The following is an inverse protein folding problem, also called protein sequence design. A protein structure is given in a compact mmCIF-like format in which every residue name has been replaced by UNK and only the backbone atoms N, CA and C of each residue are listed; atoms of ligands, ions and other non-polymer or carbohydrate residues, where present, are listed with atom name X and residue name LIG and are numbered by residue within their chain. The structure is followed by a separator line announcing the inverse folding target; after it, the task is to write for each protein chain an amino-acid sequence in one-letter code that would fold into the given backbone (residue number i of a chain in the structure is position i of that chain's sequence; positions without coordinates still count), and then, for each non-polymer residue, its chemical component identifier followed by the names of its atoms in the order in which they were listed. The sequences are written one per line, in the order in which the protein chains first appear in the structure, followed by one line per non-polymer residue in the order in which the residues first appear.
data_IF_889489976075
#
_entry.id   IF_889489976075
#
_cell.length_a   1.000
_cell.length_b   1.000
_cell.length_c   1.000
_cell.angle_alpha   90.00
_cell.angle_beta   90.00
_cell.angle_gamma   90.00
#
_symmetry.space_group_name_H-M   'P 1'
#
loop_
_entity.id
_entity.type
_entity.pdbx_description
1 polymer ?
#
# COMPACT_ATOMS: atom_id res chain seq x y z
N UNK A 1 -9.99 -19.35 23.23
CA UNK A 1 -8.94 -18.30 22.72
C UNK A 1 -8.78 -18.54 21.72
N UNK A 2 -9.36 -18.45 20.62
CA UNK A 2 -9.24 -18.29 19.16
C UNK A 2 -7.47 -17.47 18.86
N UNK A 3 -6.64 -18.69 18.34
CA UNK A 3 -5.39 -17.81 17.84
C UNK A 3 -5.43 -17.04 16.48
N UNK A 4 -6.28 -15.77 16.61
CA UNK A 4 -6.23 -14.99 15.19
C UNK A 4 -4.87 -14.73 14.39
N UNK A 5 -4.70 -15.54 13.78
CA UNK A 5 -3.70 -15.27 12.96
C UNK A 5 -3.40 -13.79 13.02
N UNK A 6 -1.95 -12.83 13.35
CA UNK A 6 -1.65 -11.57 12.94
C UNK A 6 -2.05 -11.30 11.59
N UNK A 7 -2.07 -10.62 11.35
CA UNK A 7 -2.26 -9.64 10.00
C UNK A 7 -1.00 -9.57 9.26
N UNK A 8 -0.26 -8.95 10.45
CA UNK A 8 1.47 -8.74 10.05
C UNK A 8 2.19 -9.33 11.58
N UNK A 9 3.40 -10.22 10.44
CA UNK A 9 3.80 -10.97 11.16
C UNK A 9 5.56 -11.09 10.98
N UNK A 10 6.54 -10.90 11.77
CA UNK A 10 7.61 -10.54 10.97
C UNK A 10 8.63 -10.83 12.46
N UNK A 11 9.40 -11.94 11.88
CA UNK A 11 10.58 -12.48 12.65
C UNK A 11 12.20 -12.30 12.22
N UNK A 12 12.61 -11.71 13.06
CA UNK A 12 14.20 -11.33 12.76
C UNK A 12 14.56 -10.94 11.83
N UNK A 13 13.46 -10.17 11.14
CA UNK A 13 14.04 -9.69 10.06
C UNK A 13 15.19 -8.56 9.45
N UNK A 14 15.87 -8.68 8.94
CA UNK A 14 17.49 -7.88 8.67
C UNK A 14 17.20 -7.67 6.99
N UNK A 15 18.08 -6.12 7.19
CA UNK A 15 17.76 -5.61 5.55
C UNK A 15 19.10 -5.17 5.35
N UNK A 16 20.51 -5.53 4.77
CA UNK A 16 21.44 -5.06 4.36
C UNK A 16 21.83 -4.32 2.58
N UNK A 17 22.02 -3.29 2.66
CA UNK A 17 22.43 -2.83 1.45
C UNK A 17 24.06 -2.48 1.57
N UNK A 18 24.56 -3.43 0.66
CA UNK A 18 26.47 -3.29 0.90
C UNK A 18 26.82 -3.43 2.32
N UNK A 19 27.17 -2.45 2.72
CA UNK A 19 27.97 -2.28 3.95
C UNK A 19 26.65 -1.55 5.26
N UNK A 20 25.36 -1.23 4.83
CA UNK A 20 24.47 -0.85 5.52
C UNK A 20 23.60 -1.65 6.01
N UNK A 21 23.70 -1.50 7.42
CA UNK A 21 22.28 -2.27 7.85
C UNK A 21 21.30 -1.43 7.84
N UNK A 22 19.82 -1.35 6.81
CA UNK A 22 19.18 -0.89 6.99
C UNK A 22 17.81 -1.20 8.14
N UNK A 23 17.81 -2.44 8.46
CA UNK A 23 17.21 -3.18 9.22
C UNK A 23 17.55 -4.67 10.03
N UNK A 24 17.97 -4.43 11.38
CA UNK A 24 18.29 -5.16 12.45
C UNK A 24 18.00 -6.04 13.17
N UNK A 25 17.50 -6.98 12.41
CA UNK A 25 16.56 -8.19 13.19
C UNK A 25 15.78 -7.94 13.82
N UNK A 26 14.36 -7.20 13.35
CA UNK A 26 13.17 -7.08 14.10
C UNK A 26 12.18 -8.45 14.01
N UNK A 27 11.44 -7.77 15.17
CA UNK A 27 10.11 -8.74 15.58
C UNK A 27 8.69 -7.97 15.63
N UNK A 28 7.53 -8.05 15.23
CA UNK A 28 7.07 -7.26 15.47
C UNK A 28 5.27 -8.87 14.94
N UNK A 29 4.18 -8.26 15.77
CA UNK A 29 2.99 -8.83 15.01
C UNK A 29 2.36 -7.30 14.97
N UNK A 30 1.32 -7.49 13.83
CA UNK A 30 -0.13 -6.46 14.15
C UNK A 30 -0.95 -7.25 13.48
N UNK A 31 -2.04 -6.89 14.47
CA UNK A 31 -3.32 -7.63 15.03
C UNK A 31 -4.58 -7.81 13.51
N UNK A 32 -5.26 -8.26 13.44
CA UNK A 32 -6.16 -7.77 12.04
C UNK A 32 -7.15 -6.55 12.70
N UNK A 33 -7.66 -5.85 12.15
CA UNK A 33 -8.30 -4.29 13.18
C UNK A 33 -7.21 -3.79 13.53
N UNK A 34 -6.16 -3.49 13.82
CA UNK A 34 -5.33 -2.68 14.96
C UNK A 34 -4.49 -1.74 13.56
N UNK A 35 -4.74 -0.46 13.98
CA UNK A 35 -4.23 0.66 14.02
C UNK A 35 -2.56 0.68 14.28
N UNK A 36 -1.31 0.54 13.61
CA UNK A 36 -0.24 0.37 14.64
C UNK A 36 0.78 1.32 13.11
N UNK A 37 1.35 2.15 14.55
CA UNK A 37 2.35 3.52 14.20
C UNK A 37 3.26 3.11 13.88
N UNK A 38 4.60 3.32 12.75
CA UNK A 38 5.93 3.07 12.88
C UNK A 38 6.66 4.54 13.03
N UNK A 39 6.77 4.47 14.05
CA UNK A 39 7.70 5.62 14.71
C UNK A 39 9.19 5.12 14.76
N UNK A 40 10.12 6.39 14.74
CA UNK A 40 11.14 6.55 14.80
C UNK A 40 11.99 7.78 14.02
N UNK A 41 13.44 7.61 14.20
CA UNK A 41 14.15 9.10 13.51
C UNK A 41 14.14 8.09 12.04
N UNK A 42 14.89 9.49 10.93
CA UNK A 42 15.22 9.32 9.86
C UNK A 42 16.81 8.21 9.65
N UNK A 43 16.34 7.42 8.84
CA UNK A 43 17.51 5.82 8.76
C UNK A 43 17.03 5.28 9.16
N UNK A 44 15.64 5.09 10.49
CA UNK A 44 15.69 3.76 11.35
C UNK A 44 15.30 2.35 10.68
N UNK A 45 14.91 2.68 9.58
CA UNK A 45 14.47 1.42 8.48
C UNK A 45 13.01 1.02 8.63
N UNK A 46 12.31 2.38 8.69
CA UNK A 46 10.76 2.09 8.44
C UNK A 46 10.14 2.18 7.09
N UNK A 47 10.76 2.62 6.27
CA UNK A 47 10.42 2.48 5.04
C UNK A 47 11.14 1.54 4.49
N UNK A 48 12.05 1.13 4.59
CA UNK A 48 12.57 -0.31 4.42
C UNK A 48 11.68 -2.03 4.82
N UNK A 49 11.53 -1.15 5.87
CA UNK A 49 10.23 -2.64 6.44
C UNK A 49 9.59 -2.44 5.62
N UNK A 50 8.89 -1.51 5.66
CA UNK A 50 7.25 -1.19 4.52
C UNK A 50 7.61 -1.85 3.15
N UNK A 51 8.53 -1.33 2.79
CA UNK A 51 8.60 -2.11 1.46
C UNK A 51 8.99 -3.47 0.89
N UNK A 52 9.58 -4.01 2.25
CA UNK A 52 9.45 -5.44 2.69
C UNK A 52 8.66 -5.98 2.40
N UNK A 53 7.44 -5.27 3.58
CA UNK A 53 5.93 -6.56 4.05
C UNK A 53 5.30 -6.13 2.53
N UNK A 54 5.22 -5.19 1.65
CA UNK A 54 4.87 -5.10 0.20
C UNK A 54 5.52 -5.38 -0.90
N UNK A 55 5.92 -6.54 -0.47
CA UNK A 55 7.16 -7.25 -1.29
C UNK A 55 7.65 -6.08 -2.63
N UNK A 56 8.06 -4.51 -2.50
CA UNK A 56 9.10 -4.23 -2.98
C UNK A 56 10.69 -4.04 -2.70
N UNK A 57 10.60 -4.67 -1.80
CA UNK A 57 12.15 -5.08 -1.23
C UNK A 57 12.42 -6.49 -0.94
N UNK A 58 13.93 -7.42 -1.13
CA UNK A 58 14.06 -8.90 -0.45
C UNK A 58 14.31 -8.55 1.08
N UNK A 59 13.88 -9.40 2.07
CA UNK A 59 15.07 -9.14 3.11
C UNK A 59 16.29 -9.85 3.03
N UNK A 60 16.69 -9.52 3.81
CA UNK A 60 18.44 -10.21 3.52
C UNK A 60 18.38 -11.83 4.50
N UNK A 61 18.21 -11.43 5.65
CA UNK A 61 17.52 -12.59 6.56
C UNK A 61 16.32 -12.45 7.71
N UNK A 62 15.84 -13.30 7.76
CA UNK A 62 14.46 -13.50 8.87
C UNK A 62 13.42 -13.44 7.73
N UNK A 63 12.17 -13.57 8.44
CA UNK A 63 10.95 -14.32 7.83
C UNK A 63 9.69 -13.29 7.46
N UNK A 64 9.04 -12.40 6.47
CA UNK A 64 7.40 -11.66 7.21
C UNK A 64 6.47 -12.40 6.35
N UNK A 65 4.99 -11.82 7.20
CA UNK A 65 4.30 -12.67 6.49
C UNK A 65 3.11 -11.62 6.30
N UNK A 66 2.18 -11.16 5.73
CA UNK A 66 1.07 -10.30 5.91
C UNK A 66 -0.25 -11.20 5.39
N UNK A 67 -1.09 -10.83 5.83
CA UNK A 67 -2.43 -11.72 5.50
C UNK A 67 -1.82 -13.21 5.73
N UNK A 68 -1.18 -13.60 6.18
CA UNK A 68 -0.73 -15.08 6.13
C UNK A 68 -0.10 -15.48 5.39
N UNK A 69 -0.06 -14.80 4.25
CA UNK A 69 1.39 -15.08 3.34
C UNK A 69 2.51 -14.94 3.25
N UNK A 70 3.54 -15.70 2.98
CA UNK A 70 4.84 -14.85 3.18
C UNK A 70 5.84 -14.35 1.57
N UNK A 71 5.80 -13.04 2.18
CA UNK A 71 6.36 -11.79 1.52
C UNK A 71 7.32 -12.21 -0.12
N UNK A 72 8.34 -13.43 0.71
CA UNK A 72 9.27 -13.82 -0.41
C UNK A 72 8.91 -14.55 -1.49
N UNK A 73 8.06 -15.56 -1.02
CA UNK A 73 7.54 -17.02 -1.35
C UNK A 73 6.26 -16.34 -2.13
N UNK A 74 5.35 -16.00 -1.89
CA UNK A 74 4.17 -15.64 -1.86
C UNK A 74 3.54 -14.43 -2.23
N UNK A 75 4.37 -13.56 -3.04
CA UNK A 75 4.11 -12.26 -3.76
C UNK A 75 2.92 -11.42 -4.49
N UNK A 76 2.82 -12.69 -4.92
CA UNK A 76 1.21 -12.12 -5.59
C UNK A 76 0.15 -12.36 -4.80
N UNK A 77 -0.32 -13.22 -3.87
CA UNK A 77 -0.94 -13.24 -3.03
C UNK A 77 -1.12 -12.24 -1.81
N UNK A 78 0.37 -11.72 -1.29
CA UNK A 78 0.36 -10.15 -0.52
C UNK A 78 -0.72 -9.46 -1.14
N UNK A 79 0.01 -9.28 -2.43
CA UNK A 79 -0.30 -7.83 -3.37
C UNK A 79 -1.52 -7.91 -3.60
N UNK A 80 -2.16 -9.02 -3.36
CA UNK A 80 -3.95 -9.14 -3.67
C UNK A 80 -4.29 -8.90 -2.11
N UNK A 81 -3.74 -8.37 -1.09
CA UNK A 81 -4.65 -8.41 0.26
C UNK A 81 -3.80 -6.94 0.80
N UNK A 82 -3.03 -6.57 0.29
CA UNK A 82 -2.79 -4.80 0.45
C UNK A 82 -3.08 -3.87 -0.04
N UNK A 83 -3.27 -2.50 0.35
CA UNK A 83 -3.07 -1.21 -0.42
C UNK A 83 -2.22 -0.69 -0.05
N UNK A 84 -1.46 0.11 -1.08
CA UNK A 84 -0.44 0.93 -0.31
C UNK A 84 -0.11 2.22 -0.96
N UNK A 85 -0.91 3.14 0.30
CA UNK A 85 -0.76 4.89 -0.81
C UNK A 85 0.80 5.27 0.28
N UNK A 86 1.16 6.09 -1.02
CA UNK A 86 2.42 6.28 -1.16
C UNK A 86 2.92 7.47 -0.55
N UNK A 87 3.86 8.05 -0.26
CA UNK A 87 3.92 9.29 0.42
C UNK A 87 4.24 10.62 -0.83
N UNK A 88 4.68 10.19 -1.81
CA UNK A 88 4.45 11.15 -2.99
C UNK A 88 3.09 10.86 -4.01
N UNK A 89 2.81 11.55 -4.43
CA UNK A 89 1.81 11.28 -5.16
C UNK A 89 1.89 10.18 -6.17
N UNK A 90 1.26 8.90 -6.79
CA UNK A 90 1.32 8.39 -7.66
C UNK A 90 0.02 8.50 -8.95
N UNK A 91 -0.63 9.78 -8.79
CA UNK A 91 -1.49 10.31 -9.64
C UNK A 91 -0.98 10.92 -10.65
N UNK A 92 -1.29 10.35 -12.23
CA UNK A 92 -1.04 11.67 -12.97
C UNK A 92 -1.74 12.65 -13.43
N UNK A 93 -0.87 13.72 -12.95
CA UNK A 93 -1.91 14.94 -13.06
C UNK A 93 -2.11 15.86 -14.33
N UNK A 94 -1.85 14.93 -15.14
CA UNK A 94 -2.26 15.35 -16.98
C UNK A 94 -3.83 14.26 -17.27
N UNK A 95 -4.14 13.99 -16.14
CA UNK A 95 -5.19 13.07 -16.79
C UNK A 95 -6.31 13.52 -15.43
N UNK A 96 -7.81 13.55 -16.03
CA UNK A 96 -8.92 13.81 -15.18
C UNK A 96 -8.94 12.62 -13.78
N UNK A 97 -9.88 13.21 -12.62
CA UNK A 97 -9.45 12.19 -11.43
C UNK A 97 -10.42 10.36 -12.06
N UNK A 98 -11.64 10.90 -12.89
CA UNK A 98 -12.01 9.66 -13.33
C UNK A 98 -11.01 8.71 -14.16
N UNK A 99 -10.21 9.43 -15.26
CA UNK A 99 -8.92 8.86 -16.05
C UNK A 99 -7.95 8.03 -15.41
N UNK A 100 -7.53 8.68 -14.55
CA UNK A 100 -6.82 8.39 -13.14
C UNK A 100 -7.41 6.79 -12.84
N UNK A 101 -8.67 6.71 -11.79
CA UNK A 101 -9.61 5.61 -11.80
C UNK A 101 -9.48 4.69 -12.76
N UNK A 102 -9.81 5.42 -14.05
CA UNK A 102 -9.81 4.00 -15.13
C UNK A 102 -8.64 3.17 -15.37
N UNK A 103 -7.52 3.84 -15.22
CA UNK A 103 -5.88 3.67 -15.62
C UNK A 103 -6.08 2.38 -14.61
N UNK A 104 -6.13 2.78 -13.24
CA UNK A 104 -5.81 1.74 -12.19
C UNK A 104 -6.82 0.84 -11.94
N UNK A 105 -8.13 0.94 -12.09
CA UNK A 105 -9.05 -1.15 -12.39
C UNK A 105 -8.62 -1.26 -13.54
N UNK A 106 -7.85 -0.76 -14.73
CA UNK A 106 -7.75 -1.64 -15.85
C UNK A 106 -6.23 -2.21 -15.42
N UNK A 107 -5.49 -1.76 -14.84
CA UNK A 107 -4.56 -2.17 -14.15
C UNK A 107 -4.36 -3.56 -13.37
N UNK A 108 -5.36 -3.29 -12.06
CA UNK A 108 -5.82 -4.15 -11.10
C UNK A 108 -6.86 -5.38 -11.78
N UNK A 109 -6.84 -5.03 -13.24
CA UNK A 109 -8.04 -6.34 -13.63
C UNK A 109 -9.36 -5.98 -13.54
N UNK A 110 -9.81 -4.86 -12.69
CA UNK A 110 -11.31 -4.47 -12.37
C UNK A 110 -11.97 -5.15 -13.48
N UNK A 111 -13.16 -5.99 -13.27
CA UNK A 111 -14.33 -6.15 -14.13
C UNK A 111 -15.03 -5.12 -14.94
N UNK A 112 -14.60 -5.47 -16.19
CA UNK A 112 -15.62 -3.98 -17.20
C UNK A 112 -16.73 -3.70 -16.65
N UNK A 113 -17.78 -4.61 -16.73
CA UNK A 113 -19.54 -4.12 -16.05
C UNK A 113 -19.35 -3.62 -15.09
N UNK A 114 -18.15 -3.75 -13.97
CA UNK A 114 -18.70 -3.07 -13.00
C UNK A 114 -17.24 -2.06 -12.54
N UNK A 115 -16.67 -1.56 -13.35
CA UNK A 115 -16.19 -0.66 -12.88
C UNK A 115 -16.43 0.57 -13.03
N UNK A 116 -17.27 1.37 -14.03
CA UNK A 116 -17.62 2.54 -14.23
C UNK A 116 -18.58 2.79 -12.69
N UNK A 117 -19.71 1.86 -12.04
CA UNK A 117 -20.38 1.94 -11.15
C UNK A 117 -19.31 2.06 -10.09
N UNK A 118 -18.04 1.33 -10.58
CA UNK A 118 -17.05 1.23 -8.74
C UNK A 118 -16.29 2.42 -9.18
N UNK A 119 -16.05 3.14 -10.16
CA UNK A 119 -15.36 4.62 -10.12
C UNK A 119 -16.77 5.47 -9.44
N UNK A 120 -18.03 5.33 -10.06
CA UNK A 120 -18.66 6.27 -9.64
C UNK A 120 -18.85 6.17 -8.01
N UNK A 121 -19.01 4.84 -7.22
CA UNK A 121 -19.12 4.85 -5.81
C UNK A 121 -17.51 5.41 -5.07
N UNK A 122 -16.16 5.24 -5.54
CA UNK A 122 -15.40 5.83 -5.02
C UNK A 122 -15.44 7.70 -5.09
N UNK A 123 -15.52 8.21 -6.43
CA UNK A 123 -15.69 9.22 -6.49
C UNK A 123 -16.71 9.78 -5.55
N UNK A 124 -17.73 9.10 -5.36
CA UNK A 124 -18.78 9.51 -4.27
C UNK A 124 -18.44 9.97 -2.68
N UNK A 125 -17.53 8.59 -2.37
CA UNK A 125 -17.36 8.33 -0.99
C UNK A 125 -16.17 9.81 -0.78
N UNK A 126 -15.39 10.02 -1.68
CA UNK A 126 -14.25 10.49 -1.11
C UNK A 126 -14.29 12.26 -1.55
N UNK A 127 -15.90 12.42 -2.11
CA UNK A 127 -16.58 13.84 -2.43
C UNK A 127 -15.50 14.48 -3.79
N UNK A 128 -15.34 13.67 -4.63
CA UNK A 128 -15.14 13.64 -5.73
C UNK A 128 -15.36 13.50 -7.22
N UNK A 129 -17.38 13.03 -6.70
CA UNK A 129 -17.61 12.97 -8.49
C UNK A 129 -18.00 14.34 -8.90
N UNK A 130 -18.10 15.00 -8.43
CA UNK A 130 -18.86 16.86 -9.15
C UNK A 130 -17.10 16.97 -10.35
N UNK A 131 -16.03 16.72 -9.44
CA UNK A 131 -15.08 17.29 -9.67
C UNK A 131 -14.05 16.16 -10.86
N UNK A 132 -14.97 14.81 -11.30
CA UNK A 132 -14.32 13.78 -11.62
C UNK A 132 -13.82 13.80 -13.26
N UNK A 133 -14.35 14.48 -14.22
CA UNK A 133 -13.85 15.45 -15.39
C UNK A 133 -12.36 16.09 -15.14
N UNK A 134 -12.10 17.00 -14.28
CA UNK A 134 -11.56 17.88 -13.95
C UNK A 134 -9.87 17.04 -13.95
N UNK A 135 -8.82 18.13 -14.06
CA UNK A 135 -7.44 17.41 -14.25
C UNK A 135 -7.20 17.95 -12.98
N UNK A 136 -6.27 16.30 -12.82
CA UNK A 136 -5.79 15.86 -10.87
C UNK A 136 -4.40 17.37 -11.32
N UNK A 137 -3.85 18.01 -11.91
CA UNK A 137 -3.04 19.34 -11.47
C UNK A 137 -3.83 20.16 -11.26
N UNK A 138 -5.13 20.61 -11.06
CA UNK A 138 -5.95 21.44 -10.37
C UNK A 138 -6.17 21.18 -9.33
N UNK A 139 -6.48 20.02 -8.80
CA UNK A 139 -6.77 19.57 -7.47
C UNK A 139 -5.60 20.31 -6.59
N UNK A 140 -6.33 20.52 -4.94
CA UNK A 140 -5.87 20.78 -4.06
C UNK A 140 -4.91 19.70 -3.47
N UNK A 141 -4.15 19.50 -2.75
CA UNK A 141 -3.29 18.90 -1.69
C UNK A 141 -4.40 17.52 -0.92
N UNK A 142 -5.64 18.40 -0.76
CA UNK A 142 -5.88 17.27 0.13
C UNK A 142 -6.66 16.02 -0.65
N UNK A 143 -7.30 17.20 -1.77
CA UNK A 143 -8.18 16.52 -2.47
C UNK A 143 -7.09 15.05 -3.73
N UNK A 144 -6.14 15.53 -4.02
CA UNK A 144 -4.88 14.22 -4.56
C UNK A 144 -5.44 13.28 -3.86
N UNK A 145 -4.99 13.83 -2.59
CA UNK A 145 -4.98 12.48 -1.32
C UNK A 145 -5.48 11.65 -1.32
N UNK A 146 -6.95 12.50 -1.10
CA UNK A 146 -8.63 11.60 -1.26
C UNK A 146 -8.59 10.39 -2.07
N UNK A 147 -8.18 10.91 -3.58
CA UNK A 147 -8.34 10.31 -4.72
C UNK A 147 -7.26 8.81 -4.88
N UNK A 148 -6.51 9.08 -4.16
CA UNK A 148 -5.06 8.30 -3.79
C UNK A 148 -5.41 6.99 -2.74
N UNK A 149 -6.75 7.27 -2.07
CA UNK A 149 -6.92 6.42 -0.96
C UNK A 149 -7.82 5.34 -1.66
#
# INVERSE_FOLDING_TARGET
MEDTAAAISIRGLVKRFKQVEAVAGIDLDVRPGETFGFLGPNGAGKSTTIKILCTLADATEGTARVAGFDVARERDQVRRHIGLVFQEPTLDAYLTAEQNLRFHGELYGVDRATAAQRRQEVLTMVDLWDRRADLVQTFSGGMRRRLEI
#
